data_IF_864676859346
#
_entry.id   IF_864676859346
#
_cell.length_a   1.000
_cell.length_b   1.000
_cell.length_c   1.000
_cell.angle_alpha   90.00
_cell.angle_beta   90.00
_cell.angle_gamma   90.00
#
_symmetry.space_group_name_H-M   'P 1'
#
loop_
_entity.id
_entity.type
_entity.pdbx_description
1 polymer ?
#
# COMPACT_ATOMS: atom_id res chain seq x y z
N UNK A 1 18.21 29.69 -21.17
CA UNK A 1 16.96 28.45 -22.30
C UNK A 1 15.54 28.20 -22.04
N UNK A 2 15.06 29.01 -21.58
CA UNK A 2 13.41 28.49 -20.68
C UNK A 2 12.34 28.59 -21.72
N UNK A 3 11.60 28.81 -23.13
CA UNK A 3 10.96 28.84 -23.96
C UNK A 3 10.57 27.60 -24.27
N UNK A 4 11.50 26.32 -24.68
CA UNK A 4 11.08 25.48 -25.78
C UNK A 4 10.73 24.36 -24.75
N UNK A 5 10.53 23.90 -23.17
CA UNK A 5 9.60 22.90 -22.82
C UNK A 5 8.30 22.66 -23.42
N UNK A 6 7.65 23.44 -22.81
CA UNK A 6 6.38 24.18 -22.84
C UNK A 6 5.69 23.67 -24.09
N UNK A 7 6.01 23.78 -25.35
CA UNK A 7 5.23 23.08 -26.33
C UNK A 7 5.32 21.79 -26.59
N UNK A 8 6.48 20.85 -26.18
CA UNK A 8 5.92 19.74 -26.17
C UNK A 8 5.09 18.76 -25.37
N UNK A 9 4.42 19.40 -24.54
CA UNK A 9 3.47 19.17 -23.49
C UNK A 9 2.13 18.98 -24.34
N UNK A 10 1.73 19.61 -25.04
CA UNK A 10 0.67 19.69 -25.74
C UNK A 10 0.14 18.82 -26.65
N UNK A 11 1.24 18.67 -27.66
CA UNK A 11 1.08 17.62 -28.52
C UNK A 11 0.55 16.05 -28.20
N UNK A 12 0.64 15.66 -27.05
CA UNK A 12 0.10 14.09 -26.28
C UNK A 12 -0.96 14.60 -25.52
N UNK A 13 -1.59 15.48 -25.12
CA UNK A 13 -2.40 15.74 -24.97
C UNK A 13 -4.10 15.65 -26.04
N UNK A 14 -3.74 16.51 -27.50
CA UNK A 14 -4.68 16.09 -28.57
C UNK A 14 -4.66 14.95 -29.23
N UNK A 15 -3.50 14.11 -29.30
CA UNK A 15 -3.90 12.69 -29.65
C UNK A 15 -4.58 11.41 -28.85
N UNK A 16 -5.01 12.05 -27.32
CA UNK A 16 -5.57 11.49 -26.39
C UNK A 16 -7.02 11.42 -26.37
N UNK A 17 -7.63 13.17 -26.99
CA UNK A 17 -8.87 13.27 -27.25
C UNK A 17 -9.65 13.02 -28.25
N UNK A 18 -8.34 13.26 -29.55
CA UNK A 18 -9.48 13.01 -30.94
C UNK A 18 -9.76 11.68 -31.37
N UNK A 19 -9.44 10.47 -30.28
CA UNK A 19 -9.57 9.48 -30.62
C UNK A 19 -11.52 8.92 -30.26
N UNK A 20 -11.85 9.34 -29.53
CA UNK A 20 -13.42 9.04 -29.21
C UNK A 20 -14.24 9.66 -29.35
N UNK A 21 -14.52 10.23 -30.33
CA UNK A 21 -15.60 11.08 -30.28
C UNK A 21 -16.07 10.73 -32.31
N UNK A 22 -16.68 9.66 -32.03
CA UNK A 22 -17.98 9.56 -33.41
C UNK A 22 -19.23 10.05 -33.35
N UNK A 23 -20.27 10.56 -33.75
CA UNK A 23 -21.42 11.21 -33.39
C UNK A 23 -22.46 9.91 -34.46
N UNK A 24 -23.53 9.78 -33.35
CA UNK A 24 -24.52 9.06 -34.39
C UNK A 24 -24.96 9.86 -35.36
N UNK A 25 -25.36 9.16 -36.50
CA UNK A 25 -26.54 9.71 -37.37
C UNK A 25 -27.51 10.07 -36.95
N UNK A 26 -28.01 11.06 -37.79
CA UNK A 26 -29.67 11.71 -37.44
C UNK A 26 -30.42 11.77 -38.98
N UNK A 27 -32.22 11.54 -38.99
CA UNK A 27 -32.97 11.56 -39.56
C UNK A 27 -33.38 10.43 -40.38
N UNK A 28 -34.56 10.37 -40.43
CA UNK A 28 -35.61 10.83 -40.38
C UNK A 28 -37.10 10.07 -40.21
N UNK A 29 -38.31 10.93 -39.76
CA UNK A 29 -39.38 10.52 -40.09
C UNK A 29 -40.55 10.02 -41.00
N UNK A 30 -40.54 9.36 -41.47
CA UNK A 30 -42.14 8.82 -42.22
C UNK A 30 -42.97 7.83 -41.58
N UNK A 31 -44.56 7.72 -41.54
CA UNK A 31 -45.31 6.92 -41.07
C UNK A 31 -45.67 6.02 -42.54
N UNK A 32 -45.72 4.81 -42.01
CA UNK A 32 -46.55 3.55 -42.30
C UNK A 32 -46.89 2.27 -41.47
N UNK A 33 -48.22 2.40 -41.43
CA UNK A 33 -48.40 0.40 -40.79
C UNK A 33 -48.36 -0.06 -41.93
N UNK A 34 -47.80 -1.35 -41.67
CA UNK A 34 -48.94 -3.17 -41.37
C UNK A 34 -47.88 -4.10 -41.00
N UNK A 35 -48.22 -5.34 -40.36
CA UNK A 35 -48.45 -6.49 -39.85
C UNK A 35 -46.90 -6.91 -40.12
N UNK A 36 -46.53 -7.79 -39.05
CA UNK A 36 -46.14 -9.86 -39.20
C UNK A 36 -45.32 -9.91 -39.68
N UNK A 37 -44.58 -11.09 -38.66
CA UNK A 37 -43.43 -12.35 -39.10
C UNK A 37 -42.47 -12.24 -39.81
N UNK A 38 -41.87 -13.04 -39.66
CA UNK A 38 -39.90 -13.95 -40.07
C UNK A 38 -38.80 -13.73 -39.71
N UNK A 39 -39.11 -14.59 -38.35
CA UNK A 39 -37.69 -15.24 -37.60
C UNK A 39 -36.63 -15.29 -38.82
N UNK A 40 -35.60 -14.60 -38.60
CA UNK A 40 -34.07 -15.06 -39.01
C UNK A 40 -32.85 -13.57 -38.67
N UNK A 41 -32.54 -13.91 -37.00
CA UNK A 41 -30.93 -13.58 -37.34
C UNK A 41 -30.66 -13.66 -35.72
N UNK A 42 -29.60 -14.52 -35.60
CA UNK A 42 -28.98 -15.18 -34.07
C UNK A 42 -27.38 -14.52 -34.50
N UNK A 43 -27.35 -13.89 -33.44
CA UNK A 43 -25.76 -13.24 -33.39
C UNK A 43 -24.48 -14.24 -33.47
N UNK A 44 -23.60 -14.01 -33.33
CA UNK A 44 -22.49 -15.51 -33.71
C UNK A 44 -21.78 -15.36 -32.26
N UNK A 45 -21.46 -16.60 -32.02
CA UNK A 45 -20.80 -16.81 -30.73
C UNK A 45 -18.82 -16.34 -31.14
N UNK A 46 -19.36 -16.16 -29.39
CA UNK A 46 -17.94 -15.58 -29.19
C UNK A 46 -16.53 -16.10 -29.62
N UNK A 47 -16.49 -17.22 -29.40
CA UNK A 47 -15.63 -17.78 -30.26
C UNK A 47 -15.17 -17.31 -31.89
N UNK A 48 -15.68 -16.68 -32.44
CA UNK A 48 -15.37 -16.11 -33.72
C UNK A 48 -15.05 -14.94 -33.70
N UNK A 49 -14.93 -14.03 -32.70
CA UNK A 49 -14.89 -12.85 -32.42
C UNK A 49 -12.87 -13.09 -31.57
N UNK A 50 -13.07 -13.92 -30.87
CA UNK A 50 -11.89 -14.56 -30.28
C UNK A 50 -10.84 -14.88 -31.72
N UNK A 51 -11.65 -15.64 -32.64
CA UNK A 51 -10.32 -15.52 -34.15
C UNK A 51 -9.77 -14.79 -34.76
N UNK A 52 -10.87 -13.86 -35.06
CA UNK A 52 -10.60 -12.19 -35.74
C UNK A 52 -9.55 -11.79 -34.92
N UNK A 53 -9.59 -11.44 -33.54
CA UNK A 53 -8.57 -10.50 -32.87
C UNK A 53 -7.06 -11.44 -32.97
N UNK A 54 -6.93 -12.55 -32.76
CA UNK A 54 -5.95 -13.64 -33.04
C UNK A 54 -5.02 -13.68 -34.30
N UNK A 55 -6.20 -13.30 -35.38
CA UNK A 55 -5.54 -12.95 -36.92
C UNK A 55 -5.21 -11.68 -37.25
N UNK A 56 -5.62 -10.74 -36.29
CA UNK A 56 -4.61 -9.03 -36.45
C UNK A 56 -3.46 -9.09 -36.04
N UNK A 57 -3.28 -10.02 -34.95
CA UNK A 57 -2.34 -9.53 -33.72
C UNK A 57 -1.15 -10.45 -34.72
N UNK A 58 -0.68 -11.94 -35.31
CA UNK A 58 0.20 -11.81 -36.56
C UNK A 58 0.78 -10.91 -37.38
N UNK A 59 -0.58 -10.47 -37.91
CA UNK A 59 0.43 -9.70 -39.30
C UNK A 59 0.95 -8.29 -38.70
N UNK A 60 1.13 -8.29 -37.22
CA UNK A 60 1.69 -6.71 -36.51
C UNK A 60 3.44 -7.29 -36.72
N UNK A 61 3.92 -8.57 -36.05
CA UNK A 61 4.73 -9.32 -36.26
C UNK A 61 6.18 -9.03 -36.79
N UNK A 62 5.39 -9.05 -38.74
CA UNK A 62 6.42 -9.38 -39.31
C UNK A 62 7.51 -8.10 -40.04
N UNK A 63 6.76 -6.91 -39.70
CA UNK A 63 7.88 -5.37 -39.73
C UNK A 63 8.73 -4.96 -39.37
N UNK A 64 9.80 -5.78 -39.20
CA UNK A 64 10.65 -5.45 -38.57
C UNK A 64 12.41 -6.22 -38.54
N UNK A 65 12.83 -6.10 -39.91
CA UNK A 65 14.20 -6.43 -40.20
C UNK A 65 15.39 -5.69 -40.39
N UNK A 66 16.55 -5.43 -39.62
CA UNK A 66 17.48 -4.38 -39.97
C UNK A 66 18.64 -4.97 -41.46
N UNK A 67 18.80 -3.71 -42.13
CA UNK A 67 19.76 -3.72 -43.31
C UNK A 67 21.10 -4.02 -42.47
N UNK A 68 21.62 -4.85 -44.08
CA UNK A 68 23.33 -4.92 -43.80
C UNK A 68 23.87 -3.53 -44.37
N UNK A 69 25.02 -3.40 -43.47
CA UNK A 69 26.30 -2.83 -44.74
C UNK A 69 27.50 -2.89 -44.03
N UNK A 70 28.64 -2.75 -44.75
CA UNK A 70 29.85 -3.06 -44.04
C UNK A 70 30.99 -2.21 -44.83
N UNK A 71 32.18 -2.47 -44.19
CA UNK A 71 33.55 -2.17 -44.50
C UNK A 71 33.86 -0.78 -44.40
N UNK A 72 35.39 -0.31 -43.91
CA UNK A 72 36.72 -0.74 -44.48
C UNK A 72 37.39 -0.61 -43.01
N UNK A 73 38.49 -0.60 -43.25
CA UNK A 73 39.67 -0.59 -41.89
C UNK A 73 40.96 -0.16 -42.21
N UNK A 74 42.12 0.40 -40.95
CA UNK A 74 43.20 1.00 -41.44
C UNK A 74 44.39 2.01 -41.98
N UNK A 75 45.79 2.33 -41.88
CA UNK A 75 46.29 1.96 -40.70
C UNK A 75 47.07 2.92 -40.08
N UNK A 76 48.23 2.68 -39.37
CA UNK A 76 49.36 3.33 -38.69
C UNK A 76 49.07 4.74 -37.75
N UNK A 77 50.15 5.61 -37.01
CA UNK A 77 51.22 4.30 -36.49
C UNK A 77 52.00 4.85 -35.53
N UNK A 78 52.54 3.88 -34.31
CA UNK A 78 53.00 4.46 -33.02
C UNK A 78 54.41 5.45 -33.38
N UNK A 79 55.41 5.48 -32.20
CA UNK A 79 55.22 4.89 -30.99
C UNK A 79 55.13 5.36 -29.63
N UNK A 80 55.47 5.61 -28.28
CA UNK A 80 56.21 4.74 -27.85
C UNK A 80 56.25 4.69 -25.93
N UNK A 81 57.32 4.44 -25.81
CA UNK A 81 58.09 4.00 -24.10
C UNK A 81 59.25 3.40 -24.51
N UNK A 82 60.13 3.24 -22.86
CA UNK A 82 59.74 3.37 -21.61
C UNK A 82 60.60 3.88 -20.87
N UNK A 83 61.65 3.88 -19.55
CA UNK A 83 61.27 2.61 -18.61
C UNK A 83 61.30 3.70 -16.88
N UNK A 84 61.36 3.39 -15.98
CA UNK A 84 60.60 1.99 -15.38
C UNK A 84 61.13 1.35 -13.91
N UNK A 85 60.89 0.17 -13.27
CA UNK A 85 60.87 -0.77 -12.36
C UNK A 85 61.41 0.14 -10.83
N UNK A 86 61.29 -0.36 -9.50
CA UNK A 86 60.46 -2.07 -9.30
C UNK A 86 61.25 -2.19 -7.71
N UNK A 87 60.44 -2.74 -7.15
CA UNK A 87 60.31 -3.78 -6.02
C UNK A 87 60.76 -3.32 -4.37
N UNK A 88 59.11 -3.70 -3.67
CA UNK A 88 59.45 -4.38 -2.31
C UNK A 88 60.26 -3.77 -1.16
N UNK A 89 59.69 -4.53 0.13
CA UNK A 89 60.80 -4.14 1.47
C UNK A 89 60.07 -2.78 1.90
N UNK A 90 60.04 -2.82 3.50
CA UNK A 90 59.91 -3.53 4.26
C UNK A 90 60.39 -3.38 6.28
N UNK A 91 59.46 -3.28 7.05
CA UNK A 91 59.66 -2.87 8.20
C UNK A 91 60.54 -1.77 9.17
N UNK A 92 60.00 -0.90 10.20
CA UNK A 92 60.45 -0.85 11.52
C UNK A 92 59.73 -0.35 12.23
N UNK A 93 59.73 -0.49 14.13
CA UNK A 93 59.36 -0.08 14.84
C UNK A 93 59.35 1.46 15.27
N UNK A 94 58.21 1.74 16.40
CA UNK A 94 58.30 2.26 17.49
C UNK A 94 57.35 2.91 18.99
N UNK A 95 57.31 2.56 19.68
CA UNK A 95 56.57 2.81 20.82
C UNK A 95 57.29 3.46 21.75
N UNK A 96 57.11 4.46 22.82
CA UNK A 96 56.25 4.30 23.98
C UNK A 96 55.15 5.26 24.32
N UNK A 97 53.98 4.05 24.97
CA UNK A 97 53.88 4.40 26.87
C UNK A 97 54.03 5.75 27.15
N UNK A 98 53.42 6.08 28.35
CA UNK A 98 52.65 5.24 29.39
C UNK A 98 51.15 5.97 30.33
N UNK A 99 50.72 5.16 30.82
CA UNK A 99 49.15 5.46 31.94
C UNK A 99 48.29 6.43 31.70
N UNK A 100 47.01 6.55 32.59
CA UNK A 100 46.74 6.06 33.58
C UNK A 100 45.06 6.48 33.66
N UNK A 101 44.26 5.76 34.72
CA UNK A 101 43.48 4.18 34.96
C UNK A 101 42.44 4.20 35.70
N UNK A 102 41.60 2.96 35.28
CA UNK A 102 40.28 3.32 35.87
C UNK A 102 39.27 1.29 35.97
N UNK A 103 39.48 1.08 37.41
CA UNK A 103 38.40 0.00 37.49
C UNK A 103 37.25 -0.33 36.96
N UNK A 104 36.37 -1.34 36.62
CA UNK A 104 35.13 -1.76 36.24
C UNK A 104 34.85 -3.04 37.81
N UNK A 105 33.90 -3.66 38.06
CA UNK A 105 33.85 -4.81 38.45
C UNK A 105 32.84 -5.20 37.48
N UNK A 106 32.68 -6.74 37.79
CA UNK A 106 31.94 -7.78 36.91
C UNK A 106 31.28 -8.84 38.31
N UNK A 107 30.20 -9.68 37.43
CA UNK A 107 30.02 -11.01 37.99
C UNK A 107 28.38 -10.77 38.56
N UNK A 108 27.37 -11.74 38.44
CA UNK A 108 27.86 -13.27 37.93
C UNK A 108 26.55 -13.58 37.19
N UNK A 109 26.60 -14.84 36.68
CA UNK A 109 25.66 -15.76 35.77
C UNK A 109 25.36 -16.63 37.17
N UNK A 110 23.65 -16.92 36.79
CA UNK A 110 23.56 -18.39 37.49
C UNK A 110 22.30 -18.95 36.08
N UNK A 111 22.08 -19.87 36.49
CA UNK A 111 21.40 -20.99 35.43
C UNK A 111 20.28 -22.54 36.51
N UNK A 112 19.11 -22.24 36.21
CA UNK A 112 17.98 -23.01 36.01
C UNK A 112 16.58 -22.30 35.84
N UNK A 113 15.50 -23.18 35.52
CA UNK A 113 15.24 -24.61 34.92
C UNK A 113 14.16 -25.30 34.70
N UNK A 114 13.36 -25.60 33.86
CA UNK A 114 12.32 -25.88 34.04
C UNK A 114 11.54 -26.98 33.86
N UNK A 115 10.17 -26.77 34.74
CA UNK A 115 9.22 -27.97 35.78
C UNK A 115 8.10 -27.58 34.52
N UNK A 116 7.31 -28.66 34.19
CA UNK A 116 5.72 -29.05 34.41
C UNK A 116 5.12 -28.23 35.27
N UNK A 117 4.07 -28.00 34.84
CA UNK A 117 2.51 -27.81 35.12
C UNK A 117 1.69 -28.99 35.00
N UNK A 118 0.55 -29.56 35.74
CA UNK A 118 -0.46 -30.72 34.97
C UNK A 118 -1.54 -30.40 35.84
N UNK A 119 -2.82 -31.10 35.07
CA UNK A 119 -3.91 -31.29 35.54
C UNK A 119 -4.76 -31.16 36.96
N UNK A 120 -5.67 -30.61 37.38
CA UNK A 120 -6.87 -31.02 38.16
C UNK A 120 -7.40 -30.05 39.29
N UNK A 121 -8.28 -29.68 39.96
CA UNK A 121 -9.64 -29.84 38.97
C UNK A 121 -10.75 -28.92 40.13
N UNK A 122 -11.95 -29.37 39.76
CA UNK A 122 -12.97 -28.66 40.85
C UNK A 122 -13.33 -29.05 42.11
N UNK A 123 -13.83 -28.60 43.09
CA UNK A 123 -14.86 -28.17 43.80
C UNK A 123 -15.19 -27.48 45.19
N UNK A 124 -16.10 -26.71 44.64
CA UNK A 124 -17.45 -26.19 46.10
C UNK A 124 -17.89 -27.50 47.01
N UNK A 125 -18.26 -27.46 48.04
CA UNK A 125 -18.68 -26.64 48.60
C UNK A 125 -17.90 -26.93 50.11
N UNK A 126 -18.78 -25.99 51.22
CA UNK A 126 -19.76 -25.98 51.93
C UNK A 126 -19.86 -24.47 52.90
N UNK A 127 -21.41 -24.46 53.50
CA UNK A 127 -21.79 -23.79 54.45
C UNK A 127 -21.91 -23.90 55.80
N UNK A 128 -21.50 -22.74 56.39
CA UNK A 128 -21.86 -22.91 57.78
C UNK A 128 -22.84 -21.59 58.70
N UNK A 129 -23.37 -21.94 59.49
CA UNK A 129 -24.42 -20.78 59.64
C UNK A 129 -24.25 -19.92 60.80
N UNK A 130 -24.49 -18.61 60.78
CA UNK A 130 -24.23 -17.79 62.10
C UNK A 130 -25.29 -16.57 62.17
N UNK A 131 -26.31 -16.96 62.63
CA UNK A 131 -27.21 -15.73 63.10
C UNK A 131 -26.59 -15.12 64.40
N UNK A 132 -27.24 -13.69 65.41
CA UNK A 132 -28.18 -12.82 64.95
C UNK A 132 -28.10 -11.62 65.18
N UNK A 133 -28.53 -10.44 64.62
CA UNK A 133 -28.72 -9.19 65.39
C UNK A 133 -28.96 -8.10 64.68
N UNK A 134 -30.36 -7.46 64.54
CA UNK A 134 -31.38 -6.10 64.33
C UNK A 134 -30.08 -5.30 64.49
N UNK A 135 -30.06 -4.09 63.55
CA UNK A 135 -30.60 -2.63 63.50
C UNK A 135 -30.84 -2.21 61.95
N UNK A 136 -31.82 -1.81 62.24
CA UNK A 136 -32.39 -0.93 61.11
C UNK A 136 -32.59 0.38 60.86
N UNK A 137 -31.55 0.44 59.50
CA UNK A 137 -31.40 2.01 59.16
C UNK A 137 -32.35 2.22 57.95
N UNK A 138 -33.20 3.15 57.99
CA UNK A 138 -33.68 3.52 56.59
C UNK A 138 -32.95 4.04 55.85
N UNK A 139 -33.47 3.00 54.47
CA UNK A 139 -32.86 3.41 53.35
C UNK A 139 -33.18 4.93 52.48
N UNK A 140 -32.27 5.77 52.49
CA UNK A 140 -32.89 6.50 51.08
C UNK A 140 -33.79 6.24 50.30
N UNK A 141 -34.21 7.09 49.75
CA UNK A 141 -35.13 6.75 48.52
C UNK A 141 -34.23 7.21 46.88
N UNK A 142 -34.29 6.04 46.26
CA UNK A 142 -33.46 6.38 44.85
C UNK A 142 -33.55 7.72 44.76
N UNK A 143 -32.37 7.98 43.72
CA UNK A 143 -33.04 9.50 43.26
C UNK A 143 -33.71 9.36 42.14
N UNK A 144 -34.81 10.32 41.73
CA UNK A 144 -35.43 10.27 40.88
C UNK A 144 -35.06 10.35 39.53
N UNK A 145 -35.51 9.96 38.29
CA UNK A 145 -35.18 9.71 36.76
C UNK A 145 -35.59 10.81 36.38
N UNK A 146 -34.37 11.10 35.44
CA UNK A 146 -34.78 12.31 34.34
C UNK A 146 -33.99 13.42 34.04
N UNK A 147 -33.36 14.20 35.47
CA UNK A 147 -32.47 15.40 35.15
C UNK A 147 -31.62 14.90 34.54
N UNK A 148 -31.16 14.31 33.43
CA UNK A 148 -30.01 14.68 32.76
C UNK A 148 -29.12 16.03 33.03
N UNK A 149 -27.80 15.91 33.71
CA UNK A 149 -27.13 17.28 34.05
C UNK A 149 -26.31 17.47 32.65
N UNK A 150 -27.03 19.19 32.23
CA UNK A 150 -26.77 19.19 30.85
C UNK A 150 -24.68 19.47 30.77
N UNK A 151 -24.48 18.37 30.35
CA UNK A 151 -22.81 18.71 30.10
C UNK A 151 -22.61 19.84 29.67
N UNK A 152 -21.13 20.58 29.64
CA UNK A 152 -21.11 22.06 29.25
C UNK A 152 -20.49 21.23 27.69
N UNK A 153 -20.36 22.32 27.04
CA UNK A 153 -20.28 21.71 25.68
C UNK A 153 -18.82 21.71 25.30
N UNK A 154 -18.12 20.52 24.73
CA UNK A 154 -16.86 20.38 24.67
C UNK A 154 -16.56 20.60 23.12
N UNK A 155 -16.85 22.07 22.65
CA UNK A 155 -16.06 22.63 21.25
C UNK A 155 -14.70 21.88 20.88
N UNK A 156 -15.11 21.19 19.91
CA UNK A 156 -13.44 20.91 19.25
C UNK A 156 -13.70 21.37 18.16
N UNK A 157 -12.35 22.18 17.45
CA UNK A 157 -12.41 22.68 16.31
C UNK A 157 -11.28 22.09 15.33
N UNK A 158 -12.08 22.01 14.06
CA UNK A 158 -11.60 21.06 12.87
C UNK A 158 -10.99 22.30 12.10
N UNK A 159 -9.98 22.13 11.28
CA UNK A 159 -9.48 22.87 9.99
C UNK A 159 -9.03 21.87 8.84
N UNK A 160 -9.97 21.90 7.80
CA UNK A 160 -10.21 21.06 6.61
C UNK A 160 -10.17 21.70 5.71
N UNK A 161 -9.39 20.60 4.72
CA UNK A 161 -8.89 21.23 3.41
C UNK A 161 -10.10 21.17 2.30
N UNK A 162 -10.47 22.15 1.69
CA UNK A 162 -11.64 22.28 0.97
C UNK A 162 -11.25 22.83 -0.88
N UNK A 163 -11.65 22.01 -1.61
CA UNK A 163 -11.15 22.59 -3.06
C UNK A 163 -12.39 22.03 -3.88
N UNK A 164 -12.49 22.76 -4.76
CA UNK A 164 -13.43 21.83 -5.60
C UNK A 164 -12.43 22.56 -7.46
N UNK A 165 -12.71 21.60 -8.48
CA UNK A 165 -12.35 22.52 -9.89
C UNK A 165 -12.90 24.02 -10.01
N UNK A 166 -12.04 24.98 -10.71
CA UNK A 166 -12.39 26.30 -10.57
C UNK A 166 -12.11 27.20 -9.53
N UNK A 167 -11.69 26.74 -8.26
CA UNK A 167 -11.45 27.31 -7.17
C UNK A 167 -9.71 27.66 -6.83
N UNK A 168 -9.47 28.54 -5.66
CA UNK A 168 -8.03 27.85 -5.10
C UNK A 168 -8.45 27.21 -4.01
N UNK A 169 -8.00 26.45 -3.33
CA UNK A 169 -7.51 25.45 -2.27
C UNK A 169 -7.67 26.36 -1.05
N UNK A 170 -8.47 26.27 0.24
CA UNK A 170 -8.85 26.88 1.05
C UNK A 170 -8.97 25.75 2.76
N UNK A 171 -8.33 26.02 3.38
CA UNK A 171 -8.75 25.71 4.53
C UNK A 171 -9.86 26.18 5.38
N UNK A 172 -10.99 25.88 6.10
CA UNK A 172 -12.60 25.72 6.18
C UNK A 172 -12.75 25.28 7.64
N UNK A 173 -12.64 26.07 8.54
CA UNK A 173 -13.23 25.72 10.20
C UNK A 173 -14.40 25.17 10.48
N UNK A 174 -14.74 24.22 11.44
CA UNK A 174 -15.70 23.78 11.86
C UNK A 174 -15.86 23.24 13.30
N UNK A 175 -16.60 23.74 13.62
CA UNK A 175 -16.71 23.49 15.09
C UNK A 175 -17.83 22.49 15.51
N UNK A 176 -17.40 21.44 16.18
CA UNK A 176 -17.77 20.36 16.71
C UNK A 176 -18.16 20.06 17.93
N UNK A 177 -19.17 20.25 18.70
CA UNK A 177 -19.41 19.24 20.25
C UNK A 177 -18.91 17.67 20.16
N UNK A 178 -18.33 17.73 21.63
CA UNK A 178 -17.42 16.39 21.82
C UNK A 178 -18.99 15.61 22.08
N UNK A 179 -19.34 16.24 23.19
CA UNK A 179 -20.76 15.74 23.88
C UNK A 179 -21.40 14.76 22.82
N UNK A 180 -21.47 15.35 21.82
CA UNK A 180 -22.90 14.91 20.63
C UNK A 180 -21.81 14.50 19.12
N UNK A 181 -20.87 13.72 19.42
CA UNK A 181 -20.31 12.97 18.04
C UNK A 181 -19.33 11.94 18.66
N UNK A 182 -19.24 10.93 17.86
CA UNK A 182 -18.32 9.50 18.05
C UNK A 182 -16.55 10.17 18.32
N UNK A 183 -15.85 9.36 18.96
CA UNK A 183 -14.90 9.65 19.19
C UNK A 183 -13.70 9.43 18.36
N UNK A 184 -14.02 8.82 16.89
CA UNK A 184 -13.27 8.90 15.83
C UNK A 184 -13.06 10.31 14.99
N UNK A 185 -12.00 10.92 13.80
CA UNK A 185 -12.04 12.06 13.56
C UNK A 185 -13.60 11.63 12.22
N UNK A 186 -13.74 10.41 11.53
CA UNK A 186 -14.23 9.69 10.42
C UNK A 186 -16.18 10.54 11.03
N UNK A 187 -16.04 10.25 12.73
CA UNK A 187 -17.29 10.53 13.25
C UNK A 187 -17.76 11.93 13.20
N UNK A 188 -16.52 12.62 13.53
CA UNK A 188 -16.79 14.05 12.91
C UNK A 188 -17.04 14.59 11.91
N UNK A 189 -16.32 13.95 10.77
CA UNK A 189 -16.02 14.29 9.50
C UNK A 189 -17.51 13.71 8.90
N UNK A 190 -18.16 12.58 9.18
CA UNK A 190 -19.56 12.47 9.05
C UNK A 190 -21.00 13.38 9.87
N UNK A 191 -20.25 13.79 10.81
CA UNK A 191 -21.31 14.76 11.72
C UNK A 191 -21.28 16.61 11.08
N UNK A 192 -20.08 16.70 10.22
CA UNK A 192 -19.97 18.07 9.72
C UNK A 192 -20.89 17.87 8.23
N UNK A 193 -20.93 16.93 7.97
CA UNK A 193 -21.56 16.22 6.68
C UNK A 193 -22.56 16.91 6.77
N UNK A 194 -23.23 16.61 7.56
CA UNK A 194 -24.50 15.84 7.56
C UNK A 194 -25.54 16.94 8.15
N UNK A 195 -24.98 18.20 9.07
CA UNK A 195 -25.28 19.11 10.01
C UNK A 195 -24.90 20.31 9.82
N UNK A 196 -23.87 20.58 9.36
CA UNK A 196 -23.09 21.83 9.19
C UNK A 196 -22.65 22.05 7.10
N UNK A 197 -22.43 20.96 6.83
CA UNK A 197 -22.20 21.17 5.34
C UNK A 197 -21.93 20.22 4.44
N UNK A 198 -23.14 19.82 3.88
CA UNK A 198 -23.44 18.90 2.80
C UNK A 198 -22.67 18.84 1.65
N UNK A 199 -21.73 19.73 1.61
CA UNK A 199 -21.08 20.24 -0.03
C UNK A 199 -19.09 19.22 0.44
N UNK A 200 -19.11 18.95 1.71
CA UNK A 200 -18.09 18.31 2.23
C UNK A 200 -17.97 17.44 1.76
N UNK A 201 -16.50 16.45 1.17
CA UNK A 201 -16.71 15.35 0.35
C UNK A 201 -15.01 14.42 0.46
N UNK A 202 -15.46 13.46 0.88
CA UNK A 202 -14.24 12.22 1.74
C UNK A 202 -14.61 11.39 1.05
N UNK A 203 -13.89 9.96 0.91
CA UNK A 203 -13.90 8.80 0.79
C UNK A 203 -14.48 7.90 2.24
N UNK A 204 -15.30 7.72 2.57
CA UNK A 204 -15.70 6.52 3.76
C UNK A 204 -16.19 5.29 3.15
N UNK A 205 -16.09 4.12 3.65
CA UNK A 205 -17.22 2.82 3.25
C UNK A 205 -16.84 1.71 4.93
N UNK A 206 -16.20 1.40 5.46
CA UNK A 206 -15.95 0.18 6.64
C UNK A 206 -15.78 0.79 7.80
N UNK A 207 -15.68 1.84 8.05
CA UNK A 207 -15.32 2.68 9.46
C UNK A 207 -14.75 1.38 10.44
N UNK A 208 -14.25 -0.06 10.23
CA UNK A 208 -13.31 -0.49 11.70
C UNK A 208 -12.12 -0.84 10.83
N UNK A 209 -11.73 0.39 9.55
CA UNK A 209 -10.54 0.31 9.80
C UNK A 209 -9.52 -0.93 8.28
N UNK A 210 -10.33 -1.37 7.92
CA UNK A 210 -9.87 -2.74 6.72
C UNK A 210 -10.25 -2.70 5.59
N UNK A 211 -11.02 -1.57 4.78
CA UNK A 211 -11.31 -0.95 3.37
C UNK A 211 -10.46 0.40 3.07
N UNK A 212 -9.60 0.44 3.94
CA UNK A 212 -8.68 1.66 3.54
C UNK A 212 -8.78 2.68 2.90
N UNK A 213 -10.56 3.08 2.74
CA UNK A 213 -10.90 4.18 1.89
C UNK A 213 -10.79 5.77 2.13
N UNK A 214 -10.55 5.75 4.04
CA UNK A 214 -10.83 7.35 4.59
C UNK A 214 -9.47 7.36 5.05
N UNK A 215 -8.55 6.70 4.12
CA UNK A 215 -7.01 7.05 4.28
C UNK A 215 -6.56 9.00 4.01
N UNK A 216 -6.00 9.70 4.69
CA UNK A 216 -5.92 11.04 4.67
C UNK A 216 -5.08 11.67 5.93
N UNK A 217 -4.69 12.84 5.54
CA UNK A 217 -3.29 13.37 6.43
C UNK A 217 -4.07 14.38 7.91
N UNK A 218 -4.11 13.73 8.93
CA UNK A 218 -4.80 14.50 10.54
C UNK A 218 -3.53 14.73 11.10
N UNK A 219 -3.20 16.21 11.16
CA UNK A 219 -2.02 16.54 12.28
C UNK A 219 -0.97 16.52 11.84
N UNK A 220 -0.70 16.24 10.34
CA UNK A 220 0.52 16.10 10.03
C UNK A 220 0.96 14.30 9.49
N UNK A 221 -0.09 13.26 10.03
CA UNK A 221 0.10 12.05 9.81
C UNK A 221 -0.70 11.40 9.25
N UNK A 222 -0.16 10.59 8.22
CA UNK A 222 -1.28 9.78 7.35
C UNK A 222 -1.79 8.60 8.05
N UNK A 223 -3.09 8.44 8.39
CA UNK A 223 -4.12 7.66 9.02
C UNK A 223 -4.78 7.68 8.27
N UNK A 224 -5.95 6.33 8.78
CA UNK A 224 -7.16 6.63 8.60
C UNK A 224 -7.83 6.98 9.69
N UNK A 225 -9.18 8.00 8.92
CA UNK A 225 -10.09 8.52 9.79
C UNK A 225 -10.55 8.00 11.07
N UNK A 226 -11.57 7.13 10.58
CA UNK A 226 -11.84 5.80 11.44
C UNK A 226 -11.02 5.44 12.62
N UNK A 227 -9.89 5.08 12.29
CA UNK A 227 -8.84 4.79 13.39
C UNK A 227 -8.29 5.28 14.61
N UNK A 228 -8.26 6.79 13.91
CA UNK A 228 -7.78 8.14 14.60
C UNK A 228 -8.58 9.19 15.35
N UNK A 229 -8.42 8.41 16.74
CA UNK A 229 -8.83 8.98 17.95
C UNK A 229 -8.86 10.67 17.85
N UNK A 230 -10.42 11.60 18.27
CA UNK A 230 -10.59 12.84 18.21
C UNK A 230 -9.68 13.41 19.61
N UNK A 231 -8.36 14.21 19.51
CA UNK A 231 -7.97 14.54 20.54
C UNK A 231 -8.55 15.44 21.52
N UNK A 232 -8.58 15.50 22.38
CA UNK A 232 -9.25 15.85 23.71
C UNK A 232 -8.85 17.15 24.49
N UNK A 233 -7.92 17.82 23.91
CA UNK A 233 -7.48 19.27 23.94
C UNK A 233 -8.08 20.19 22.83
N UNK A 234 -9.13 20.98 23.74
CA UNK A 234 -10.04 21.53 23.12
C UNK A 234 -9.38 23.22 22.16
N UNK A 235 -8.30 23.48 23.05
CA UNK A 235 -7.44 24.58 22.57
C UNK A 235 -6.85 24.48 21.11
N UNK A 236 -6.48 23.26 21.21
CA UNK A 236 -5.79 23.18 20.10
C UNK A 236 -6.87 22.02 18.77
N UNK A 237 -6.66 23.28 17.24
CA UNK A 237 -7.58 22.83 16.30
C UNK A 237 -7.03 21.84 15.34
N UNK A 238 -7.61 20.71 15.33
CA UNK A 238 -7.64 19.07 14.28
C UNK A 238 -7.11 19.44 12.91
N UNK A 239 -6.40 19.20 12.50
CA UNK A 239 -5.69 19.93 11.03
C UNK A 239 -5.74 18.55 9.84
N UNK A 240 -6.57 18.77 8.59
CA UNK A 240 -7.33 17.16 8.27
C UNK A 240 -7.22 17.88 6.31
N UNK A 241 -5.90 16.97 6.13
CA UNK A 241 -5.68 17.64 4.44
C UNK A 241 -5.91 16.38 3.91
N UNK A 242 -6.51 15.66 2.74
CA UNK A 242 -5.47 14.90 1.29
C UNK A 242 -4.07 14.25 1.57
N UNK A 243 -4.34 12.93 0.91
CA UNK A 243 -3.28 12.41 1.13
C UNK A 243 -2.01 13.56 0.64
N UNK A 244 -0.71 13.40 1.23
CA UNK A 244 0.22 14.23 0.23
C UNK A 244 0.82 13.80 -0.97
N UNK A 245 1.19 15.26 -1.66
CA UNK A 245 1.67 15.18 -3.23
C UNK A 245 0.60 14.39 -4.01
N UNK A 246 -0.73 14.40 -3.55
CA UNK A 246 -1.71 13.50 -4.94
C UNK A 246 -2.28 14.46 -5.51
N UNK A 247 -2.83 14.45 -6.78
CA UNK A 247 -3.57 15.22 -7.23
C UNK A 247 -5.19 15.31 -6.55
N UNK A 248 -5.84 16.25 -6.08
CA UNK A 248 -7.03 16.83 -5.61
C UNK A 248 -7.82 16.23 -6.94
N UNK A 249 -9.27 15.26 -6.09
CA UNK A 249 -10.42 15.69 -7.36
C UNK A 249 -11.33 16.75 -6.31
N UNK A 250 -11.66 16.61 -5.45
CA UNK A 250 -12.34 17.39 -4.58
C UNK A 250 -12.05 17.22 -3.29
N UNK A 251 -11.93 18.59 -2.25
CA UNK A 251 -11.78 18.46 -0.77
C UNK A 251 -10.53 16.92 -0.58
N UNK A 252 -10.93 16.42 0.37
CA UNK A 252 -10.26 15.51 1.15
C UNK A 252 -10.00 14.15 -0.14
N UNK A 253 -10.38 13.98 -1.39
CA UNK A 253 -10.82 12.84 -2.20
C UNK A 253 -9.49 13.04 -3.03
N UNK A 254 -8.23 12.47 -3.45
CA UNK A 254 -7.61 12.03 -3.91
C UNK A 254 -7.54 11.54 -5.35
N UNK A 255 -7.23 11.73 -6.28
CA UNK A 255 -6.77 10.69 -7.48
C UNK A 255 -6.06 9.69 -6.92
N UNK A 256 -6.25 8.17 -7.09
CA UNK A 256 -5.61 7.13 -6.61
C UNK A 256 -5.18 6.36 -7.89
N UNK A 257 -6.00 6.65 -9.29
CA UNK A 257 -5.40 5.64 -10.49
C UNK A 257 -3.97 5.56 -10.82
N UNK A 258 -2.79 6.32 -10.70
CA UNK A 258 -1.65 5.98 -10.82
C UNK A 258 -0.74 5.19 -9.49
N UNK A 259 -1.88 5.11 -8.58
CA UNK A 259 -1.39 4.20 -7.28
C UNK A 259 -1.88 2.68 -7.83
N UNK A 260 -3.28 2.53 -8.33
CA UNK A 260 -3.60 1.58 -8.68
C UNK A 260 -3.12 0.99 -10.01
N UNK A 261 -2.49 1.36 -10.85
CA UNK A 261 -1.68 1.23 -11.97
C UNK A 261 0.08 0.52 -11.84
N UNK A 262 0.47 1.32 -10.78
CA UNK A 262 1.57 0.98 -9.94
C UNK A 262 1.58 -0.69 -9.26
N UNK A 263 0.33 -0.70 -8.63
CA UNK A 263 -0.07 -2.38 -7.97
C UNK A 263 0.07 -2.94 -9.59
N UNK A 264 -0.75 -2.89 -10.85
CA UNK A 264 -1.16 -3.73 -11.41
C UNK A 264 0.08 -4.01 -12.47
N UNK A 265 1.50 -3.17 -12.01
CA UNK A 265 2.22 -3.65 -13.00
C UNK A 265 3.18 -4.76 -11.61
N UNK A 266 2.89 -4.96 -10.98
CA UNK A 266 4.08 -6.36 -10.02
C UNK A 266 2.88 -7.49 -10.56
N UNK A 267 1.93 -7.46 -11.16
CA UNK A 267 1.32 -8.70 -11.73
C UNK A 267 0.71 -9.22 -10.66
N UNK A 268 -0.24 -9.04 -9.51
CA UNK A 268 -0.07 -9.25 -8.13
C UNK A 268 -1.36 -10.58 -7.98
N UNK A 269 -0.87 -11.50 -8.78
CA UNK A 269 -1.90 -12.56 -8.06
C UNK A 269 -0.96 -13.75 -8.75
N UNK A 270 -1.13 -14.94 -8.42
CA UNK A 270 -0.03 -16.34 -8.40
C UNK A 270 0.24 -16.83 -9.61
N UNK A 271 1.38 -17.09 -10.06
CA UNK A 271 1.67 -17.11 -11.61
C UNK A 271 2.50 -18.66 -11.03
N UNK A 272 1.82 -19.85 -11.67
CA UNK A 272 3.07 -21.01 -11.58
C UNK A 272 3.06 -21.39 -13.53
N UNK A 273 3.97 -22.47 -13.34
CA UNK A 273 4.77 -22.76 -14.77
C UNK A 273 3.31 -23.51 -15.97
N UNK A 274 3.15 -24.26 -14.83
CA UNK A 274 2.61 -25.27 -15.57
C UNK A 274 0.95 -25.42 -15.67
N UNK A 275 0.04 -23.78 -15.42
CA UNK A 275 -1.16 -23.30 -15.11
C UNK A 275 -1.89 -24.23 -16.40
N UNK A 276 -1.56 -24.47 -17.25
CA UNK A 276 -2.39 -25.19 -18.90
C UNK A 276 -2.53 -26.74 -18.81
N UNK A 277 -1.91 -27.10 -17.33
CA UNK A 277 -1.85 -28.80 -17.15
C UNK A 277 -2.24 -29.24 -16.11
N UNK A 278 -2.46 -28.31 -14.97
CA UNK A 278 -2.55 -28.28 -13.72
C UNK A 278 -4.01 -27.96 -13.82
N UNK A 279 -5.25 -28.92 -13.58
CA UNK A 279 -6.65 -28.08 -13.51
C UNK A 279 -7.12 -27.48 -12.46
N UNK A 280 -7.33 -26.58 -13.29
CA UNK A 280 -7.38 -25.20 -11.53
C UNK A 280 -8.44 -25.56 -11.02
N UNK A 281 -8.80 -25.60 -9.69
CA UNK A 281 -10.09 -25.83 -8.80
C UNK A 281 -10.07 -27.35 -8.22
N UNK A 282 -9.52 -28.55 -8.57
CA UNK A 282 -9.64 -30.06 -8.79
C UNK A 282 -9.10 -30.24 -7.02
N UNK A 283 -7.99 -29.38 -6.90
CA UNK A 283 -7.24 -29.71 -5.45
C UNK A 283 -6.88 -28.54 -4.73
N UNK A 284 -6.03 -28.46 -3.44
CA UNK A 284 -5.33 -27.30 -2.87
C UNK A 284 -4.09 -27.38 -3.03
N UNK A 285 -3.12 -26.00 -3.55
CA UNK A 285 -2.20 -26.12 -3.72
C UNK A 285 -1.37 -26.25 -2.12
N UNK A 286 -0.15 -27.12 -2.29
CA UNK A 286 -0.20 -27.24 -0.93
C UNK A 286 1.32 -26.65 -0.12
N UNK A 287 1.09 -25.33 0.86
CA UNK A 287 2.09 -25.10 1.55
C UNK A 287 2.01 -25.19 3.04
N UNK A 288 3.23 -25.32 3.58
CA UNK A 288 3.85 -26.03 5.15
C UNK A 288 3.47 -24.42 5.79
N UNK A 289 2.97 -24.30 7.21
CA UNK A 289 2.20 -23.77 7.64
C UNK A 289 3.56 -22.52 7.69
N UNK A 290 4.93 -23.08 8.52
CA UNK A 290 5.92 -22.04 8.32
C UNK A 290 6.08 -21.21 7.15
N UNK A 291 5.92 -21.66 5.94
CA UNK A 291 5.62 -20.90 4.70
C UNK A 291 5.21 -20.19 4.76
N UNK A 292 3.68 -20.26 4.82
CA UNK A 292 2.57 -19.53 4.84
C UNK A 292 3.13 -18.49 6.11
N UNK A 293 3.16 -18.54 7.25
CA UNK A 293 3.91 -17.66 8.17
C UNK A 293 4.84 -16.21 7.92
N UNK A 294 5.95 -16.94 6.60
CA UNK A 294 6.45 -15.84 5.95
C UNK A 294 5.84 -14.48 5.28
N UNK A 295 4.17 -14.71 5.07
CA UNK A 295 3.58 -13.81 4.44
C UNK A 295 2.73 -12.91 5.71
N UNK A 296 2.92 -13.08 6.90
CA UNK A 296 1.96 -12.27 7.69
C UNK A 296 3.18 -10.68 7.97
N UNK A 297 2.81 -10.13 7.98
CA UNK A 297 2.96 -8.89 8.08
C UNK A 297 3.12 -8.09 6.69
N UNK A 298 2.49 -8.99 5.75
CA UNK A 298 2.59 -8.53 4.31
C UNK A 298 1.20 -8.79 3.38
N UNK A 299 0.38 -9.71 4.00
CA UNK A 299 -1.03 -9.83 3.31
C UNK A 299 -2.28 -8.82 3.38
N UNK A 300 -1.46 -8.11 4.93
CA UNK A 300 -2.48 -7.74 5.71
C UNK A 300 -2.74 -6.31 5.40
N UNK A 301 -2.12 -5.84 4.28
CA UNK A 301 -2.15 -4.58 3.39
C UNK A 301 -3.23 -4.09 2.56
N UNK A 302 -4.05 -3.03 3.28
CA UNK A 302 -6.01 -2.93 2.79
C UNK A 302 -5.46 -1.83 2.06
N UNK A 303 -3.99 -1.31 1.28
CA UNK A 303 -4.05 -0.57 -0.08
C UNK A 303 -4.14 0.65 0.13
N UNK A 304 -4.39 1.15 1.36
CA UNK A 304 -5.36 2.56 1.12
C UNK A 304 -3.68 4.00 1.25
N UNK A 305 -2.37 3.45 0.72
CA UNK A 305 -2.08 4.77 0.32
C UNK A 305 -1.09 5.14 1.43
N UNK A 306 -1.18 5.41 2.55
CA UNK A 306 -1.06 5.98 3.98
C UNK A 306 0.87 6.20 3.43
N UNK A 307 1.42 5.15 3.37
CA UNK A 307 2.73 4.56 3.68
C UNK A 307 3.06 5.11 2.34
N UNK A 308 2.89 5.31 1.34
CA UNK A 308 3.02 5.53 -0.15
C UNK A 308 3.61 7.00 -0.31
N UNK A 309 2.14 7.84 0.34
CA UNK A 309 2.35 9.29 0.41
C UNK A 309 2.47 10.04 1.50
N UNK A 310 3.34 9.00 2.46
CA UNK A 310 4.40 9.68 3.21
C UNK A 310 5.86 9.84 3.17
N UNK A 311 6.12 9.11 1.50
CA UNK A 311 7.67 8.91 1.20
C UNK A 311 7.75 10.09 0.36
N UNK A 312 9.08 10.75 1.21
CA UNK A 312 9.36 12.13 -0.21
C UNK A 312 10.08 11.29 -1.31
N UNK A 313 10.71 10.31 -1.33
CA UNK A 313 11.28 9.90 -2.83
C UNK A 313 10.38 9.11 -3.45
N UNK A 314 8.75 9.56 -3.21
CA UNK A 314 7.50 8.86 -3.77
C UNK A 314 6.98 10.46 -4.43
N UNK A 315 6.97 11.57 -3.49
CA UNK A 315 6.54 12.73 -3.82
C UNK A 315 7.40 12.98 -4.95
N UNK A 316 8.59 12.95 -5.13
CA UNK A 316 10.08 13.48 -6.05
C UNK A 316 9.36 12.85 -7.18
N UNK A 317 9.13 11.18 -7.47
CA UNK A 317 9.46 10.41 -8.35
C UNK A 317 8.20 9.38 -8.62
N UNK A 318 7.20 9.64 -8.36
CA UNK A 318 5.46 8.85 -8.14
C UNK A 318 5.65 8.25 -9.54
N UNK A 319 6.12 8.81 -10.72
CA UNK A 319 5.74 8.30 -11.67
C UNK A 319 6.85 7.65 -12.19
N UNK A 320 7.35 6.81 -11.64
CA UNK A 320 8.77 5.91 -11.89
C UNK A 320 8.89 5.16 -10.54
N UNK A 321 9.02 5.49 -9.51
CA UNK A 321 9.41 4.78 -8.40
C UNK A 321 7.95 4.50 -7.70
N UNK A 322 7.61 2.83 -7.63
CA UNK A 322 6.58 2.10 -7.24
C UNK A 322 6.16 2.15 -5.56
N UNK A 323 7.06 2.98 -4.91
CA UNK A 323 6.69 3.18 -3.93
C UNK A 323 6.32 1.93 -2.86
N UNK A 324 6.44 2.39 -1.57
CA UNK A 324 6.08 1.54 -0.46
C UNK A 324 5.15 0.13 0.15
N UNK A 325 4.22 0.81 -0.41
CA UNK A 325 3.03 -0.18 -1.01
C UNK A 325 3.25 -1.39 -1.56
N UNK A 326 3.26 -0.76 -2.80
CA UNK A 326 3.69 -1.88 -4.27
C UNK A 326 4.77 -2.92 -3.92
N UNK A 327 5.62 -2.05 -3.32
CA UNK A 327 7.06 -2.98 -3.08
C UNK A 327 7.24 -3.96 -1.96
N UNK A 328 6.09 -3.76 -1.14
CA UNK A 328 5.94 -4.41 -0.19
C UNK A 328 4.86 -5.84 -0.76
N UNK A 329 4.17 -5.14 -1.16
CA UNK A 329 3.05 -6.50 -1.76
C UNK A 329 4.15 -7.14 -3.28
N UNK A 330 5.33 -6.42 -3.78
CA UNK A 330 5.83 -7.13 -5.01
C UNK A 330 6.17 -8.30 -3.83
N UNK A 331 7.24 -8.09 -3.09
CA UNK A 331 7.68 -8.67 -1.92
C UNK A 331 6.97 -9.51 -1.34
N UNK A 332 5.69 -10.02 -1.15
CA UNK A 332 4.63 -10.54 -0.78
C UNK A 332 4.64 -11.69 -1.94
N UNK A 333 4.70 -11.34 -3.33
CA UNK A 333 4.29 -12.54 -4.16
C UNK A 333 6.08 -13.54 -4.66
N UNK A 334 7.00 -12.22 -4.37
CA UNK A 334 8.26 -12.81 -4.67
C UNK A 334 8.60 -14.34 -3.86
N UNK A 335 7.98 -14.12 -2.36
CA UNK A 335 8.15 -15.33 -1.64
C UNK A 335 7.21 -16.18 -1.30
N UNK A 336 6.17 -16.22 -1.67
CA UNK A 336 5.18 -16.89 -1.46
C UNK A 336 5.58 -18.59 -2.08
N UNK A 337 5.63 -19.61 -1.43
CA UNK A 337 6.14 -20.84 -1.39
C UNK A 337 5.46 -21.46 -3.05
N UNK A 338 3.90 -20.86 -3.22
CA UNK A 338 3.21 -21.43 -4.15
C UNK A 338 3.52 -20.58 -5.39
N UNK A 339 4.18 -19.42 -5.38
CA UNK A 339 4.48 -18.76 -6.97
C UNK A 339 6.10 -19.63 -7.82
N UNK A 340 5.81 -19.27 -8.69
CA UNK A 340 6.93 -19.62 -9.77
C UNK A 340 7.77 -18.83 -10.67
N UNK A 341 7.10 -17.62 -10.48
CA UNK A 341 7.52 -16.34 -11.21
C UNK A 341 8.30 -15.33 -10.48
N UNK A 342 8.85 -16.07 -9.41
CA UNK A 342 10.14 -15.09 -8.47
C UNK A 342 11.26 -14.16 -9.28
N UNK A 343 11.96 -14.98 -10.65
CA UNK A 343 12.73 -14.41 -11.25
C UNK A 343 11.98 -12.79 -12.41
N UNK A 344 11.45 -13.82 -12.72
CA UNK A 344 10.42 -12.66 -13.79
C UNK A 344 9.67 -11.26 -12.88
N UNK A 345 8.88 -11.73 -11.59
CA UNK A 345 9.01 -10.58 -10.86
C UNK A 345 10.09 -9.31 -10.18
N UNK A 346 11.27 -10.46 -10.08
CA UNK A 346 12.82 -9.02 -9.70
C UNK A 346 13.07 -8.81 -10.85
N UNK A 347 12.83 -9.18 -11.82
CA UNK A 347 12.93 -8.68 -13.22
C UNK A 347 12.43 -7.47 -13.69
N UNK A 348 10.91 -7.29 -13.37
CA UNK A 348 9.97 -6.28 -13.56
C UNK A 348 10.74 -5.09 -12.49
N UNK A 349 11.35 -5.23 -11.70
CA UNK A 349 12.32 -4.36 -10.89
C UNK A 349 13.75 -3.84 -11.12
N UNK A 350 14.04 -4.46 -11.91
CA UNK A 350 15.50 -4.21 -12.38
C UNK A 350 15.08 -2.38 -13.04
N UNK A 351 15.69 -1.74 -12.39
CA UNK A 351 15.23 -0.27 -13.08
C UNK A 351 15.67 1.21 -12.02
N UNK A 352 16.41 1.99 -12.58
CA UNK A 352 17.38 2.88 -11.63
C UNK A 352 16.31 3.66 -10.68
N UNK A 353 14.68 4.01 -10.82
CA UNK A 353 13.70 4.10 -9.88
C UNK A 353 12.77 2.93 -9.79
N UNK A 354 12.43 2.19 -9.95
CA UNK A 354 10.99 1.40 -9.56
C UNK A 354 11.17 1.09 -7.93
N UNK A 355 12.70 0.21 -7.64
CA UNK A 355 12.83 -0.09 -6.44
C UNK A 355 13.92 0.97 -5.68
N UNK A 356 14.66 1.66 -6.90
CA UNK A 356 16.11 2.15 -5.92
C UNK A 356 16.10 3.46 -5.64
N UNK A 357 14.93 4.36 -6.08
CA UNK A 357 14.67 5.59 -4.66
C UNK A 357 14.46 5.01 -3.49
N UNK A 358 14.05 3.97 -3.08
CA UNK A 358 14.12 3.64 -1.76
C UNK A 358 15.14 4.31 -0.81
N UNK A 359 15.00 5.21 -0.39
CA UNK A 359 16.83 5.73 0.65
C UNK A 359 16.41 5.78 1.93
N UNK A 360 15.66 4.54 2.48
CA UNK A 360 15.26 4.02 3.67
C UNK A 360 14.72 5.23 4.95
N UNK A 361 14.20 5.92 4.23
CA UNK A 361 13.43 7.22 5.14
C UNK A 361 12.60 6.84 6.16
N UNK A 362 11.87 5.66 6.27
CA UNK A 362 11.39 4.94 7.11
C UNK A 362 10.17 5.13 7.44
N UNK A 363 9.19 6.62 6.98
CA UNK A 363 8.43 7.38 7.31
C UNK A 363 7.01 6.39 6.82
N UNK A 364 7.07 5.41 5.79
CA UNK A 364 6.20 4.13 5.36
C UNK A 364 6.22 3.05 6.06
N UNK A 365 6.95 3.01 7.44
CA UNK A 365 6.29 1.96 8.45
C UNK A 365 5.74 2.84 9.39
N UNK A 366 6.55 3.94 9.79
CA UNK A 366 5.98 4.66 10.96
C UNK A 366 4.28 5.06 11.39
N UNK A 367 4.01 5.63 9.84
CA UNK A 367 2.96 6.23 9.62
C UNK A 367 1.86 4.57 8.92
N UNK A 368 1.97 3.70 9.41
CA UNK A 368 1.50 2.49 8.43
C UNK A 368 0.17 1.99 9.26
N UNK A 369 -0.95 2.53 9.42
CA UNK A 369 -2.67 2.05 10.15
C UNK A 369 -2.69 0.87 10.36
N UNK A 370 -2.19 -0.34 10.04
CA UNK A 370 -1.70 -1.57 10.15
C UNK A 370 -0.58 -2.32 10.82
N UNK A 371 0.48 -1.68 11.06
CA UNK A 371 1.28 -1.70 11.91
C UNK A 371 2.37 -2.36 11.10
N UNK A 372 2.25 -2.62 9.81
CA UNK A 372 3.45 -3.79 8.79
C UNK A 372 4.55 -2.33 8.55
N UNK A 373 5.45 -3.28 8.07
CA UNK A 373 7.84 -2.48 8.09
C UNK A 373 7.50 -2.94 6.32
N UNK A 374 6.77 -2.23 5.50
CA UNK A 374 7.47 -1.99 3.92
C UNK A 374 8.74 -1.93 3.75
N UNK A 375 9.37 -0.76 4.62
CA UNK A 375 10.65 -0.84 4.95
C UNK A 375 12.07 -1.77 5.01
N UNK A 376 11.41 -2.63 5.86
CA UNK A 376 12.02 -4.00 6.22
C UNK A 376 11.38 -5.02 5.00
N UNK A 377 10.34 -4.92 4.00
CA UNK A 377 10.08 -5.79 2.54
C UNK A 377 10.77 -4.87 2.04
N UNK A 378 11.33 -4.04 1.36
CA UNK A 378 11.78 -3.06 0.21
C UNK A 378 13.09 -3.50 0.46
N UNK A 379 13.81 -3.54 1.84
CA UNK A 379 15.41 -3.94 2.22
C UNK A 379 15.46 -5.33 1.63
N UNK A 380 14.35 -6.88 2.29
CA UNK A 380 14.72 -7.61 1.81
C UNK A 380 14.52 -7.97 0.47
N UNK A 381 13.50 -7.57 -0.28
CA UNK A 381 13.32 -7.34 -1.57
C UNK A 381 14.87 -7.21 -2.59
N UNK A 382 15.90 -5.98 -2.28
CA UNK A 382 16.82 -5.55 -2.58
C UNK A 382 17.89 -7.00 -2.45
N UNK A 383 17.96 -7.23 -0.85
CA UNK A 383 18.77 -8.48 -0.57
C UNK A 383 18.78 -9.72 -1.48
N UNK A 384 17.14 -9.52 -2.28
CA UNK A 384 17.04 -10.55 -3.28
C UNK A 384 17.67 -10.14 -4.87
N UNK A 385 16.79 -9.15 -4.92
CA UNK A 385 17.25 -8.52 -6.79
C UNK A 385 18.83 -8.00 -6.63
N UNK A 386 19.89 -7.95 -5.36
CA UNK A 386 20.92 -8.24 -5.32
C UNK A 386 21.75 -9.31 -5.38
N UNK A 387 21.01 -10.54 -5.49
CA UNK A 387 21.66 -11.88 -5.10
C UNK A 387 22.33 -12.47 -3.54
N UNK A 388 22.04 -11.56 -2.74
CA UNK A 388 23.05 -11.60 -1.46
C UNK A 388 22.06 -12.58 -0.58
N UNK A 389 20.53 -12.88 -1.28
CA UNK A 389 19.94 -14.14 -0.56
C UNK A 389 18.82 -14.10 -2.06
N UNK A 390 18.62 -15.72 -1.97
CA UNK A 390 17.80 -16.10 -2.71
C UNK A 390 15.72 -16.31 -1.79
N UNK A 391 15.05 -16.73 -2.81
CA UNK A 391 14.09 -17.20 -1.77
C UNK A 391 14.00 -18.60 -1.41
N UNK A 392 13.66 -19.07 -0.39
CA UNK A 392 13.73 -20.26 0.45
C UNK A 392 12.82 -21.21 -0.44
N UNK A 393 13.18 -22.21 -0.66
CA UNK A 393 12.76 -23.31 -1.22
C UNK A 393 11.35 -24.19 -0.50
N UNK A 394 9.93 -24.07 -1.06
CA UNK A 394 8.98 -24.47 -0.83
C UNK A 394 9.43 -25.71 0.44
N UNK A 395 8.51 -25.74 1.50
CA UNK A 395 9.26 -27.02 2.59
C UNK A 395 7.95 -28.52 1.80
N UNK A 396 7.01 -28.18 1.02
CA UNK A 396 6.14 -29.34 0.62
C UNK A 396 6.46 -29.29 -0.90
N UNK A 397 6.15 -30.12 -1.67
CA UNK A 397 5.69 -30.18 -3.28
C UNK A 397 4.35 -29.72 -3.10
N UNK A 398 3.92 -28.41 -3.85
CA UNK A 398 3.05 -27.43 -3.84
C UNK A 398 1.71 -28.19 -4.42
N UNK A 399 2.25 -28.91 -5.95
CA UNK A 399 1.56 -29.56 -7.10
C UNK A 399 1.10 -31.21 -6.36
N UNK A 400 1.79 -31.48 -5.43
CA UNK A 400 1.37 -33.00 -5.02
C UNK A 400 0.02 -33.70 -4.75
N UNK A 401 -0.99 -32.75 -4.87
CA UNK A 401 -2.43 -33.32 -5.05
C UNK A 401 -2.93 -32.93 -6.84
N UNK A 402 -2.08 -32.43 -7.51
CA UNK A 402 -2.56 -32.22 -8.97
C UNK A 402 -1.39 -33.61 -10.22
N UNK A 403 -1.29 -34.53 -9.04
CA UNK A 403 -0.87 -35.67 -10.11
C UNK A 403 -1.69 -36.92 -9.79
#
# INVERSE_FOLDING_TARGET
MFGRVLYRSRNNILRYFCAKQTPPPAGGDKDSKTSCEGDKNKPPSESDAAKAAAAAASKAAAASSPSKSAATAAPDKGPATPPGKAAATGASNKAPATAASGKAPATTAATQGAKTAKKGEAQQPASGKGADKDKSGKGAPPPPPGQQTKKEPRIKTFQIYRWKPGEKPKMQTYNIDLNDCGMMVLDALIKIKSEKDQTLTFRRSCREGICGSCSMNIDGVNTLACLCKIDGNLAAPMRVYPLPHMYVIRDLVPDMSQFYEQYRIIQPWLQRQNESKEPKGCAQYLQHPQDRLNLDGLVECILCACCQTACPSYWWNSDRYLGPAVLMQAYRWVIDSRDEATDKRLNILVDPYKLYRCHTILNCTNTCPKNLNPGKAIIKLKQLLAGYKKKTEPKLETAKLFK
#
